data_IF_597917595163
#
_entry.id   IF_597917595163
#
_cell.length_a   1.000
_cell.length_b   1.000
_cell.length_c   1.000
_cell.angle_alpha   90.00
_cell.angle_beta   90.00
_cell.angle_gamma   90.00
#
_symmetry.space_group_name_H-M   'P 1'
#
loop_
_entity.id
_entity.type
_entity.pdbx_description
1 polymer ?
#
# COMPACT_ATOMS: atom_id res chain seq x y z
N UNK A 1 -25.47 1.46 -29.54
CA UNK A 1 -24.17 1.92 -29.98
C UNK A 1 -23.61 2.80 -29.59
N UNK A 2 -23.49 3.35 -28.17
CA UNK A 2 -23.62 4.83 -28.12
C UNK A 2 -21.71 4.41 -28.00
N UNK A 3 -20.92 5.09 -28.61
CA UNK A 3 -19.40 5.39 -28.44
C UNK A 3 -19.12 6.38 -27.38
N UNK A 4 -18.48 5.52 -26.35
CA UNK A 4 -17.60 6.62 -25.24
C UNK A 4 -16.50 6.44 -25.72
N UNK A 5 -16.66 8.13 -26.34
CA UNK A 5 -14.68 8.80 -26.22
C UNK A 5 -13.69 8.88 -25.00
N UNK A 6 -13.16 7.69 -24.68
CA UNK A 6 -11.92 8.19 -23.28
C UNK A 6 -11.06 9.36 -23.40
N UNK A 7 -11.25 9.94 -23.10
CA UNK A 7 -10.61 11.23 -22.64
C UNK A 7 -9.54 10.39 -21.46
N UNK A 8 -8.56 10.61 -21.89
CA UNK A 8 -7.23 9.76 -21.02
C UNK A 8 -6.54 11.40 -20.93
N UNK A 9 -7.03 12.27 -19.77
CA UNK A 9 -6.44 12.96 -18.95
C UNK A 9 -4.97 12.83 -18.58
N UNK A 10 -4.04 13.48 -19.51
CA UNK A 10 -2.60 12.97 -19.15
C UNK A 10 -2.65 14.60 -18.13
N UNK A 11 -2.03 14.33 -16.68
CA UNK A 11 -1.80 15.96 -16.72
C UNK A 11 -0.28 15.80 -16.65
N UNK A 12 -0.17 16.71 -17.62
CA UNK A 12 1.28 17.40 -18.19
C UNK A 12 1.84 18.25 -16.57
N UNK A 13 2.50 17.83 -15.14
CA UNK A 13 3.24 18.89 -14.49
C UNK A 13 3.90 19.52 -15.47
N UNK A 14 3.27 21.00 -15.79
CA UNK A 14 4.35 21.84 -16.03
C UNK A 14 5.66 22.12 -15.16
N UNK A 15 6.62 21.19 -14.90
CA UNK A 15 7.61 22.35 -14.17
C UNK A 15 8.34 22.89 -14.43
N UNK A 16 7.89 24.17 -13.83
CA UNK A 16 8.71 25.50 -14.32
C UNK A 16 10.17 25.38 -13.46
N UNK A 17 11.23 24.87 -14.79
CA UNK A 17 12.68 25.34 -14.70
C UNK A 17 12.91 26.51 -14.18
N UNK A 18 13.28 26.47 -13.30
CA UNK A 18 14.42 27.88 -12.26
C UNK A 18 15.17 27.54 -12.77
N UNK A 19 16.12 28.81 -13.43
CA UNK A 19 17.47 28.34 -13.73
C UNK A 19 18.34 28.46 -12.17
N UNK A 20 18.58 26.90 -12.17
CA UNK A 20 19.64 26.26 -11.42
C UNK A 20 20.03 25.62 -11.88
N UNK A 21 20.94 25.28 -12.42
CA UNK A 21 21.61 24.26 -12.85
C UNK A 21 21.88 23.02 -12.40
N UNK A 22 20.92 22.09 -12.03
CA UNK A 22 20.29 20.72 -11.71
C UNK A 22 20.07 19.94 -12.37
N UNK A 23 21.04 18.25 -12.84
CA UNK A 23 20.51 17.70 -14.31
C UNK A 23 17.99 17.54 -13.91
N UNK A 24 17.80 17.89 -15.01
CA UNK A 24 16.37 17.63 -15.00
C UNK A 24 16.05 16.24 -15.18
N UNK A 25 15.50 15.65 -14.45
CA UNK A 25 15.51 14.44 -14.15
C UNK A 25 14.00 14.21 -15.55
N UNK A 26 14.25 13.32 -16.10
CA UNK A 26 13.69 13.11 -17.46
C UNK A 26 12.30 12.86 -17.14
N UNK A 27 11.14 13.15 -17.43
CA UNK A 27 10.00 12.71 -17.09
C UNK A 27 10.08 11.17 -17.37
N UNK A 28 9.37 10.63 -16.25
CA UNK A 28 8.64 8.82 -16.09
C UNK A 28 8.40 8.27 -17.43
N UNK A 29 9.29 7.53 -18.37
CA UNK A 29 8.24 7.00 -19.76
C UNK A 29 8.38 5.71 -19.21
N UNK A 30 7.03 6.05 -18.71
CA UNK A 30 6.03 4.38 -18.03
C UNK A 30 4.56 4.96 -17.55
N UNK A 31 4.08 3.69 -17.22
CA UNK A 31 2.80 4.04 -16.42
C UNK A 31 2.75 4.20 -15.07
N UNK A 32 1.83 5.08 -14.71
CA UNK A 32 1.41 5.19 -13.08
C UNK A 32 0.70 5.06 -12.69
N UNK A 33 0.59 3.74 -11.68
CA UNK A 33 -0.81 3.54 -11.32
C UNK A 33 -0.99 4.23 -9.85
N UNK A 34 -2.26 4.93 -9.75
CA UNK A 34 -2.56 5.80 -8.67
C UNK A 34 -3.54 5.39 -8.17
N UNK A 35 -4.12 5.48 -7.24
CA UNK A 35 -4.83 5.01 -6.56
C UNK A 35 -6.47 6.20 -6.40
N UNK A 36 -5.68 7.34 -7.11
CA UNK A 36 -6.70 8.27 -7.29
C UNK A 36 -7.64 7.63 -8.31
N UNK A 37 -7.69 6.90 -9.05
CA UNK A 37 -8.28 6.29 -9.61
C UNK A 37 -9.46 5.14 -9.09
N UNK A 38 -9.49 5.00 -7.97
CA UNK A 38 -9.98 4.11 -6.73
C UNK A 38 -11.62 3.77 -7.38
N UNK A 39 -12.27 4.88 -8.09
CA UNK A 39 -13.51 4.61 -8.19
C UNK A 39 -14.00 3.68 -9.43
N UNK A 40 -12.27 3.65 -9.92
CA UNK A 40 -11.90 2.27 -11.78
C UNK A 40 -11.70 1.05 -10.72
N UNK A 41 -10.82 1.25 -9.57
CA UNK A 41 -10.54 -0.23 -8.76
C UNK A 41 -12.11 -1.28 -8.63
N UNK A 42 -12.01 -2.40 -9.69
CA UNK A 42 -12.79 -3.51 -9.07
C UNK A 42 -12.21 -4.36 -8.45
N UNK A 43 -13.11 -4.80 -7.52
CA UNK A 43 -13.13 -5.99 -6.99
C UNK A 43 -12.83 -7.11 -7.91
N UNK A 44 -11.86 -7.72 -7.52
CA UNK A 44 -11.58 -8.98 -8.67
C UNK A 44 -12.27 -10.23 -9.22
N UNK A 45 -12.90 -10.28 -7.45
CA UNK A 45 -13.93 -12.03 -7.92
C UNK A 45 -15.63 -11.46 -8.23
N UNK A 46 -16.26 -10.01 -8.09
CA UNK A 46 -17.11 -9.57 -8.54
C UNK A 46 -17.59 -8.91 -9.61
N UNK A 47 -16.21 -8.22 -9.91
CA UNK A 47 -16.26 -6.75 -10.71
C UNK A 47 -16.86 -5.48 -10.89
N UNK A 48 -17.11 -5.34 -9.03
CA UNK A 48 -18.23 -4.18 -9.01
C UNK A 48 -17.16 -3.75 -8.48
N UNK A 49 -17.62 -1.96 -8.63
CA UNK A 49 -16.64 -0.67 -8.26
C UNK A 49 -16.33 -1.06 -6.88
N UNK A 50 -14.95 -0.71 -6.35
CA UNK A 50 -14.51 -0.81 -4.53
C UNK A 50 -14.40 1.05 -4.50
N UNK A 51 -15.62 1.49 -3.73
CA UNK A 51 -15.58 2.32 -3.08
C UNK A 51 -15.14 3.33 -1.97
N UNK A 52 -14.64 3.97 -2.00
CA UNK A 52 -14.05 4.52 -0.80
C UNK A 52 -15.06 5.12 0.35
N UNK A 53 -15.14 4.70 1.67
CA UNK A 53 -16.15 5.28 2.65
C UNK A 53 -15.90 5.29 3.75
N UNK A 54 -16.78 5.56 5.03
CA UNK A 54 -16.93 5.37 6.27
C UNK A 54 -16.46 3.64 6.17
N UNK A 55 -15.27 3.32 7.27
CA UNK A 55 -15.49 2.03 7.76
C UNK A 55 -15.26 2.00 9.31
N UNK A 56 -16.04 1.38 9.47
CA UNK A 56 -16.25 0.96 11.20
C UNK A 56 -15.79 -0.51 11.80
N UNK A 57 -15.03 -0.30 12.63
CA UNK A 57 -14.11 -1.38 13.03
C UNK A 57 -14.37 -1.44 14.62
N UNK A 58 -14.25 -2.79 15.38
CA UNK A 58 -14.07 -2.91 16.89
C UNK A 58 -12.80 -3.05 17.01
N UNK A 59 -12.65 -2.15 17.56
CA UNK A 59 -11.25 -1.84 18.21
C UNK A 59 -10.72 -2.43 19.66
N UNK A 60 -9.78 -3.32 19.72
CA UNK A 60 -9.68 -3.81 20.93
C UNK A 60 -9.62 -2.76 22.09
N UNK A 61 -10.15 -3.20 23.62
CA UNK A 61 -10.11 -2.02 24.64
C UNK A 61 -10.82 -0.53 24.17
N UNK A 62 -11.31 -0.21 22.80
CA UNK A 62 -11.80 1.13 22.72
C UNK A 62 -13.26 1.21 22.05
N UNK A 63 -14.09 -0.52 21.93
CA UNK A 63 -15.20 -0.15 21.33
C UNK A 63 -14.88 0.48 19.77
N UNK A 64 -16.50 0.58 18.90
CA UNK A 64 -16.57 0.60 17.74
C UNK A 64 -16.01 2.20 17.30
N UNK A 65 -14.93 2.10 16.21
CA UNK A 65 -14.40 3.24 15.61
C UNK A 65 -14.81 3.47 14.36
N UNK A 66 -14.75 4.80 13.53
CA UNK A 66 -14.91 4.95 12.60
C UNK A 66 -13.54 5.77 11.74
N UNK A 67 -14.07 5.31 10.66
CA UNK A 67 -12.53 5.53 9.64
C UNK A 67 -13.40 6.41 8.45
N UNK A 68 -13.25 8.05 8.53
CA UNK A 68 -14.02 8.81 7.85
C UNK A 68 -13.90 8.65 6.44
N UNK A 69 -12.83 7.86 5.83
CA UNK A 69 -12.37 8.17 4.40
C UNK A 69 -11.34 6.84 4.37
N UNK A 70 -12.36 6.00 4.75
CA UNK A 70 -11.22 4.19 4.75
C UNK A 70 -12.21 3.42 3.79
N UNK A 71 -11.51 2.48 2.99
CA UNK A 71 -11.64 1.07 2.63
C UNK A 71 -10.93 0.37 3.03
N UNK A 72 -11.87 -0.66 3.52
CA UNK A 72 -10.96 -1.76 4.00
C UNK A 72 -11.53 -3.07 3.63
N UNK A 73 -11.44 -4.65 3.77
CA UNK A 73 -11.92 -5.79 3.23
C UNK A 73 -13.06 -6.00 4.19
N UNK A 74 -13.37 -5.33 5.17
CA UNK A 74 -14.91 -5.19 5.84
C UNK A 74 -16.06 -5.52 5.47
N UNK A 75 -15.92 -5.69 3.95
CA UNK A 75 -17.64 -5.97 3.43
C UNK A 75 -17.25 -7.45 2.80
N UNK A 76 -16.50 -8.45 3.32
CA UNK A 76 -16.71 -9.37 3.18
C UNK A 76 -17.70 -10.55 4.45
N UNK A 77 -18.36 -11.31 3.91
CA UNK A 77 -19.21 -12.01 4.67
C UNK A 77 -19.22 -12.04 5.97
N UNK A 78 -20.39 -11.28 6.76
CA UNK A 78 -20.24 -11.47 8.16
C UNK A 78 -20.49 -12.96 8.54
N UNK A 79 -19.61 -13.74 9.11
CA UNK A 79 -19.73 -15.07 9.38
C UNK A 79 -18.77 -16.18 8.90
N UNK A 80 -17.86 -15.68 8.35
CA UNK A 80 -16.75 -16.58 7.84
C UNK A 80 -15.25 -16.25 8.37
N UNK A 81 -14.54 -17.33 8.82
CA UNK A 81 -13.73 -17.20 9.89
C UNK A 81 -12.55 -16.46 8.91
N UNK A 82 -12.25 -16.35 7.86
CA UNK A 82 -11.54 -15.75 7.11
C UNK A 82 -11.81 -15.26 5.56
N UNK A 83 -11.91 -13.97 5.65
CA UNK A 83 -12.60 -13.63 3.62
C UNK A 83 -11.03 -13.07 2.79
N UNK A 84 -10.88 -13.53 2.37
CA UNK A 84 -10.14 -12.74 1.23
C UNK A 84 -10.42 -11.76 0.41
N UNK A 85 -10.16 -10.45 0.03
CA UNK A 85 -10.04 -9.98 -1.12
C UNK A 85 -9.20 -9.65 -1.92
N UNK A 86 -9.51 -9.65 -3.40
CA UNK A 86 -8.59 -9.50 -4.27
C UNK A 86 -9.24 -7.65 -5.38
N UNK A 87 -8.82 -7.05 -5.03
CA UNK A 87 -9.12 -6.04 -5.87
C UNK A 87 -7.83 -5.84 -6.99
N UNK A 88 -8.85 -5.37 -8.55
CA UNK A 88 -7.77 -4.79 -9.05
C UNK A 88 -8.09 -4.01 -9.93
N UNK A 89 -6.66 -3.09 -10.53
CA UNK A 89 -7.17 -1.69 -11.29
C UNK A 89 -7.98 -2.22 -12.60
N UNK A 90 -8.40 -1.29 -12.96
CA UNK A 90 -9.74 -1.22 -13.86
C UNK A 90 -9.67 -1.52 -15.25
N UNK A 91 -8.00 -1.96 -15.42
CA UNK A 91 -7.80 -2.71 -16.72
C UNK A 91 -7.17 -4.10 -16.38
N UNK A 92 -7.33 -4.29 -14.98
CA UNK A 92 -7.36 -5.43 -14.57
C UNK A 92 -5.68 -6.19 -14.25
N UNK A 93 -4.72 -5.49 -14.85
CA UNK A 93 -3.40 -5.38 -14.72
C UNK A 93 -2.65 -5.65 -13.22
N UNK A 94 -3.29 -5.04 -12.11
CA UNK A 94 -2.49 -5.34 -10.88
C UNK A 94 -3.30 -5.61 -10.17
N UNK A 95 -3.44 -6.91 -9.62
CA UNK A 95 -4.15 -7.30 -8.27
C UNK A 95 -4.00 -6.95 -7.24
N UNK A 96 -4.46 -6.51 -6.01
CA UNK A 96 -3.74 -6.36 -4.66
C UNK A 96 -4.85 -7.34 -3.53
N UNK A 97 -4.09 -7.94 -2.54
CA UNK A 97 -4.46 -8.68 -1.92
C UNK A 97 -5.00 -7.64 -0.58
N UNK A 98 -6.48 -8.22 0.02
CA UNK A 98 -6.51 -7.66 1.51
C UNK A 98 -7.54 -8.89 2.28
N UNK A 99 -7.88 -8.72 3.18
CA UNK A 99 -8.07 -10.02 3.81
C UNK A 99 -9.06 -9.42 5.60
N UNK A 100 -9.73 -10.31 6.16
CA UNK A 100 -10.52 -9.59 7.36
C UNK A 100 -10.67 -10.59 7.96
N UNK A 101 -10.52 -10.93 9.41
CA UNK A 101 -11.06 -11.85 10.27
C UNK A 101 -11.91 -11.40 11.08
N UNK A 102 -13.14 -12.01 11.12
CA UNK A 102 -14.07 -11.55 12.00
C UNK A 102 -14.22 -11.78 13.17
N UNK A 103 -13.63 -13.37 13.46
CA UNK A 103 -13.35 -14.04 14.47
C UNK A 103 -12.33 -13.43 15.42
N UNK A 104 -11.24 -12.88 14.84
CA UNK A 104 -9.86 -11.89 15.34
C UNK A 104 -9.82 -10.31 15.38
N UNK A 105 -11.42 -9.72 14.70
CA UNK A 105 -11.13 -8.46 14.55
C UNK A 105 -10.07 -7.97 13.96
N UNK A 106 -9.07 -8.98 13.29
CA UNK A 106 -8.09 -8.54 12.70
C UNK A 106 -8.25 -8.13 10.94
N UNK A 107 -7.12 -7.40 10.70
CA UNK A 107 -7.22 -7.37 8.97
C UNK A 107 -5.86 -7.39 8.55
N UNK A 108 -5.52 -7.93 7.09
CA UNK A 108 -4.37 -7.90 6.43
C UNK A 108 -3.99 -7.47 4.75
N UNK A 109 -3.05 -7.48 4.18
CA UNK A 109 -2.96 -7.09 3.00
C UNK A 109 -3.50 -5.73 2.93
N UNK A 110 -4.18 -4.87 2.21
CA UNK A 110 -4.11 -3.66 1.43
C UNK A 110 -5.56 -2.81 1.76
N UNK A 111 -5.52 -1.67 2.08
CA UNK A 111 -6.83 -0.87 2.15
C UNK A 111 -6.02 0.42 1.55
N UNK A 112 -7.71 0.87 1.20
CA UNK A 112 -7.46 2.10 0.48
C UNK A 112 -7.79 3.72 1.35
N UNK A 113 -7.03 4.44 1.28
CA UNK A 113 -7.19 5.74 2.30
C UNK A 113 -7.10 6.94 1.73
N UNK A 114 -7.92 8.11 2.86
CA UNK A 114 -7.96 9.52 2.29
C UNK A 114 -7.65 10.49 3.56
N UNK A 115 -6.63 9.93 4.65
CA UNK A 115 -6.64 10.13 5.97
C UNK A 115 -5.24 10.59 6.07
N UNK A 116 -4.90 11.52 5.47
CA UNK A 116 -3.54 12.56 6.06
C UNK A 116 -4.05 13.05 7.60
N UNK A 117 -2.66 12.65 8.43
CA UNK A 117 -2.24 12.82 9.59
C UNK A 117 -0.62 13.19 10.20
N UNK A 118 -0.82 14.37 10.42
CA UNK A 118 0.25 14.37 10.66
C UNK A 118 0.44 15.34 12.09
N UNK A 119 -0.93 14.96 12.81
CA UNK A 119 -0.82 15.01 14.23
C UNK A 119 0.64 14.13 15.57
N UNK A 120 1.43 14.75 16.05
CA UNK A 120 1.92 13.82 16.73
C UNK A 120 1.29 14.04 18.34
N UNK A 121 0.93 12.39 18.40
CA UNK A 121 -0.12 12.04 19.45
C UNK A 121 0.19 10.54 20.47
N UNK A 122 -0.51 10.45 21.06
CA UNK A 122 -0.37 9.02 21.46
C UNK A 122 -0.63 8.27 20.29
N UNK A 123 0.46 6.82 20.17
CA UNK A 123 0.47 5.89 19.20
C UNK A 123 -1.26 5.01 19.62
N UNK A 124 -1.98 4.92 18.55
CA UNK A 124 -3.19 3.95 18.59
C UNK A 124 -3.64 3.83 16.99
N UNK A 125 -4.08 2.59 17.57
CA UNK A 125 -4.77 1.88 16.48
C UNK A 125 -5.87 3.02 15.83
N UNK A 126 -6.43 4.07 15.93
CA UNK A 126 -6.95 4.89 15.30
C UNK A 126 -6.52 5.58 14.17
N UNK A 127 -5.50 5.33 14.49
CA UNK A 127 -4.36 5.80 13.12
C UNK A 127 -3.77 4.97 12.30
N UNK A 128 -4.48 3.89 12.31
CA UNK A 128 -4.01 2.77 11.44
C UNK A 128 -4.12 2.94 9.62
N UNK A 129 -5.20 3.43 9.66
CA UNK A 129 -5.47 4.20 8.06
C UNK A 129 -4.98 5.88 7.72
N UNK A 130 -4.29 6.29 8.90
CA UNK A 130 -3.75 7.65 8.62
C UNK A 130 -2.36 7.33 8.21
N UNK A 131 -1.91 8.66 7.04
CA UNK A 131 -0.57 8.28 6.13
C UNK A 131 0.22 9.92 6.84
N UNK A 132 1.73 9.45 7.59
CA UNK A 132 2.44 10.61 8.00
C UNK A 132 2.75 11.88 6.95
N UNK A 133 1.87 12.18 6.24
CA UNK A 133 2.21 13.45 5.04
C UNK A 133 0.76 14.16 5.35
N UNK A 134 0.79 14.82 4.10
CA UNK A 134 -0.33 15.93 4.04
C UNK A 134 -1.17 15.60 3.02
N UNK A 135 -0.97 14.00 2.47
CA UNK A 135 -1.76 13.82 1.36
C UNK A 135 -1.17 12.42 0.92
N UNK A 136 -1.93 11.75 -0.42
CA UNK A 136 -0.95 10.71 -1.29
C UNK A 136 0.22 11.61 -1.46
N UNK A 137 1.11 10.34 -2.09
CA UNK A 137 2.02 11.01 -2.97
C UNK A 137 1.92 11.79 -4.14
N UNK A 138 2.88 12.67 -4.35
CA UNK A 138 2.87 13.84 -5.99
C UNK A 138 2.03 14.96 -5.58
N UNK A 139 1.12 14.78 -4.13
CA UNK A 139 -0.67 15.56 -4.63
C UNK A 139 -1.53 15.03 -4.90
N UNK A 140 -1.26 13.45 -4.41
CA UNK A 140 -2.40 12.79 -5.04
C UNK A 140 -3.67 12.61 -3.43
N UNK A 141 -4.77 12.43 -3.36
CA UNK A 141 -5.36 12.15 -2.03
C UNK A 141 -5.33 10.65 -1.41
N UNK A 142 -5.75 9.84 -2.68
CA UNK A 142 -5.71 8.32 -2.30
C UNK A 142 -4.69 7.48 -2.24
N UNK A 143 -4.09 6.97 -1.61
CA UNK A 143 -3.37 5.81 -1.03
C UNK A 143 -3.61 4.46 -0.84
N UNK A 144 -2.65 3.53 -0.44
CA UNK A 144 -2.91 2.40 -0.26
C UNK A 144 -2.60 2.48 0.76
N UNK A 145 -3.09 1.48 2.09
CA UNK A 145 -2.31 1.06 3.59
C UNK A 145 -2.15 -0.06 3.58
N UNK A 146 -0.72 -0.16 3.52
CA UNK A 146 -0.48 -1.82 3.46
C UNK A 146 -0.39 -2.33 4.61
N UNK A 147 -0.95 -3.25 5.79
CA UNK A 147 -0.93 -4.10 6.65
C UNK A 147 -0.29 -5.58 6.82
N UNK A 148 1.09 -5.79 7.14
CA UNK A 148 1.93 -7.41 7.38
C UNK A 148 1.22 -7.66 8.92
N UNK A 149 0.35 -8.57 8.93
CA UNK A 149 -0.27 -9.29 9.85
C UNK A 149 0.65 -10.92 10.02
N UNK A 150 2.15 -10.02 10.86
CA UNK A 150 3.13 -10.96 11.04
C UNK A 150 2.65 -11.86 12.26
N UNK A 151 1.41 -11.89 12.73
CA UNK A 151 0.84 -13.20 13.19
C UNK A 151 0.28 -14.12 13.36
N UNK A 152 -0.63 -13.95 12.34
CA UNK A 152 -1.23 -15.09 12.13
C UNK A 152 -0.82 -16.05 11.35
N UNK A 153 0.46 -16.03 10.32
CA UNK A 153 1.06 -17.12 9.55
C UNK A 153 1.91 -17.77 10.69
N UNK A 154 1.77 -17.80 11.76
CA UNK A 154 2.51 -18.38 12.98
C UNK A 154 1.61 -18.89 13.66
N UNK A 155 0.80 -17.95 14.20
CA UNK A 155 -0.38 -18.62 15.08
C UNK A 155 -1.29 -19.20 14.55
N UNK A 156 -1.91 -19.36 12.81
CA UNK A 156 -3.06 -20.08 11.98
C UNK A 156 -2.26 -20.09 10.94
N UNK A 157 -1.58 -21.20 10.79
CA UNK A 157 -1.03 -21.49 9.18
C UNK A 157 -1.84 -22.13 8.56
N UNK A 158 -2.93 -22.82 8.93
CA UNK A 158 -3.72 -23.52 8.22
C UNK A 158 -5.09 -22.50 7.82
N UNK A 159 -4.58 -21.01 7.89
CA UNK A 159 -5.57 -20.27 7.53
C UNK A 159 -4.98 -19.42 6.97
N UNK A 160 -4.17 -19.03 6.99
CA UNK A 160 -2.91 -17.71 6.27
C UNK A 160 -1.81 -18.19 5.14
N UNK A 161 -1.65 -19.46 4.83
CA UNK A 161 -0.44 -20.34 3.97
C UNK A 161 0.17 -19.54 3.44
N UNK A 162 0.00 -18.37 2.97
CA UNK A 162 0.77 -17.12 1.60
C UNK A 162 -0.07 -15.66 1.92
N UNK A 163 -1.15 -16.04 2.74
CA UNK A 163 -1.67 -14.51 2.25
C UNK A 163 -1.60 -13.12 3.67
N UNK A 164 -0.67 -13.70 4.47
CA UNK A 164 -0.11 -12.72 5.45
C UNK A 164 0.38 -11.48 5.20
N UNK A 165 0.96 -11.54 3.89
CA UNK A 165 1.48 -10.53 3.74
C UNK A 165 0.73 -9.41 2.43
N UNK A 166 1.11 -8.34 2.55
CA UNK A 166 0.70 -7.32 1.53
C UNK A 166 1.49 -7.88 0.22
N UNK A 167 0.16 -7.72 -1.54
CA UNK A 167 0.81 -8.47 -1.98
C UNK A 167 0.40 -7.93 -3.24
N UNK A 168 1.12 -7.39 -4.56
CA UNK A 168 1.00 -7.33 -5.72
C UNK A 168 1.23 -8.04 -6.83
N UNK A 169 -0.11 -8.47 -7.40
CA UNK A 169 -0.13 -9.70 -8.44
C UNK A 169 -0.22 -8.81 -9.51
N UNK A 170 0.72 -9.44 -10.46
CA UNK A 170 0.81 -9.18 -12.38
C UNK A 170 0.13 -9.46 -13.07
N UNK A 171 -0.37 -9.35 -13.61
CA UNK A 171 -1.81 -10.47 -14.49
C UNK A 171 -0.54 -11.04 -15.69
N UNK A 172 0.10 -9.74 -16.51
CA UNK A 172 1.65 -9.99 -17.15
C UNK A 172 2.83 -9.26 -16.41
N UNK A 173 3.71 -10.36 -16.50
CA UNK A 173 4.69 -9.79 -16.11
C UNK A 173 5.46 -8.47 -16.10
N UNK A 174 5.95 -7.46 -15.39
CA UNK A 174 6.38 -6.01 -16.02
C UNK A 174 7.35 -5.86 -14.76
N UNK A 175 8.39 -4.93 -15.38
CA UNK A 175 9.30 -4.20 -14.49
C UNK A 175 8.71 -2.99 -13.77
N UNK A 176 8.14 -3.37 -12.64
CA UNK A 176 7.82 -2.29 -11.50
C UNK A 176 9.14 -1.18 -11.27
N UNK A 177 9.54 -0.36 -11.74
CA UNK A 177 10.37 0.74 -11.76
C UNK A 177 10.41 1.51 -10.62
N UNK A 178 9.44 2.33 -10.15
CA UNK A 178 9.29 2.49 -8.62
C UNK A 178 7.74 2.56 -8.13
N UNK A 179 7.57 2.81 -6.63
CA UNK A 179 6.33 3.16 -5.59
C UNK A 179 7.15 3.91 -5.19
N UNK A 180 6.06 4.80 -4.17
CA UNK A 180 6.39 5.55 -3.29
C UNK A 180 5.94 4.87 -1.88
N UNK A 181 6.65 5.28 -0.91
CA UNK A 181 6.43 4.75 0.28
C UNK A 181 6.66 5.92 1.49
N UNK A 182 5.94 5.35 2.58
CA UNK A 182 5.99 6.70 3.87
C UNK A 182 5.23 5.82 5.20
N UNK A 183 5.80 6.60 5.97
CA UNK A 183 4.81 5.67 7.26
C UNK A 183 3.21 5.90 7.78
N UNK A 184 2.91 4.64 8.14
CA UNK A 184 1.62 4.92 8.68
C UNK A 184 1.66 6.50 10.15
N UNK A 185 0.64 7.19 9.99
CA UNK A 185 0.74 7.74 11.60
C UNK A 185 0.66 6.77 12.64
N UNK A 186 0.24 5.43 12.97
CA UNK A 186 0.70 4.85 13.91
C UNK A 186 1.61 4.48 13.95
N UNK A 187 2.70 3.70 13.04
CA UNK A 187 3.81 3.73 13.54
C UNK A 187 4.51 4.55 13.39
N UNK A 188 4.36 5.66 12.98
CA UNK A 188 5.43 7.07 13.13
C UNK A 188 5.19 7.85 14.85
N UNK A 189 4.24 7.48 14.61
CA UNK A 189 3.92 7.82 16.47
C UNK A 189 4.28 6.78 17.76
N UNK A 190 4.30 6.05 17.49
CA UNK A 190 4.66 4.30 18.01
C UNK A 190 6.22 4.47 18.47
N UNK A 191 6.86 4.76 17.50
CA UNK A 191 8.58 4.64 17.98
C UNK A 191 8.78 5.84 18.62
N UNK A 192 9.65 5.94 19.60
CA UNK A 192 9.98 7.44 20.36
C UNK A 192 11.18 7.96 19.65
N UNK A 193 11.93 7.19 18.82
CA UNK A 193 13.58 7.52 18.82
C UNK A 193 14.51 7.31 19.37
N UNK A 194 14.23 6.00 20.19
CA UNK A 194 15.40 5.40 21.06
C UNK A 194 16.23 4.82 19.79
N UNK A 195 17.53 4.94 20.63
CA UNK A 195 17.87 4.22 19.46
C UNK A 195 17.90 2.61 19.00
N UNK A 196 17.08 2.14 19.38
CA UNK A 196 16.95 0.58 19.16
C UNK A 196 15.46 0.58 18.01
N UNK A 197 15.02 1.62 18.33
CA UNK A 197 14.05 1.52 17.27
C UNK A 197 13.93 1.34 15.96
N UNK A 198 13.56 0.62 15.31
CA UNK A 198 14.07 0.12 14.11
C UNK A 198 11.85 -0.17 12.92
N UNK A 199 12.40 -0.18 11.67
CA UNK A 199 10.86 -0.25 11.25
C UNK A 199 11.43 -0.01 9.75
N UNK A 200 11.47 -0.98 9.19
CA UNK A 200 11.94 -1.59 7.19
C UNK A 200 10.91 -2.08 7.12
N UNK A 201 10.70 -2.06 5.46
CA UNK A 201 9.67 -2.74 4.83
C UNK A 201 10.81 -3.30 3.75
N UNK A 202 10.71 -4.71 3.54
CA UNK A 202 11.51 -5.73 2.48
C UNK A 202 10.06 -6.05 1.57
N UNK A 203 10.67 -5.59 0.30
CA UNK A 203 9.92 -5.48 -0.86
C UNK A 203 10.60 -6.70 -1.75
N UNK A 204 9.99 -7.96 -1.65
CA UNK A 204 10.56 -9.03 -3.01
C UNK A 204 9.96 -9.36 -4.13
N UNK A 205 10.50 -9.29 -5.02
CA UNK A 205 10.16 -9.68 -6.14
C UNK A 205 10.22 -10.87 -7.17
N UNK A 206 9.14 -11.65 -7.33
CA UNK A 206 9.52 -13.28 -8.02
C UNK A 206 8.65 -12.63 -9.35
N UNK A 207 8.76 -14.21 -10.59
CA UNK A 207 8.52 -14.80 -11.64
C UNK A 207 8.08 -16.06 -11.90
N UNK A 208 7.17 -16.33 -11.83
CA UNK A 208 6.65 -17.66 -11.54
C UNK A 208 6.82 -18.51 -10.59
N UNK A 209 6.85 -18.09 -9.42
CA UNK A 209 7.47 -18.40 -8.31
C UNK A 209 8.66 -18.63 -8.00
N UNK A 210 9.36 -17.94 -8.72
CA UNK A 210 11.12 -17.83 -8.29
C UNK A 210 11.62 -16.59 -7.87
N UNK A 211 12.46 -16.50 -6.76
CA UNK A 211 12.53 -15.00 -6.34
C UNK A 211 13.70 -14.52 -6.95
N UNK A 212 13.41 -12.98 -7.45
CA UNK A 212 14.46 -12.08 -8.63
C UNK A 212 15.40 -11.95 -7.54
N UNK A 213 15.04 -11.40 -6.51
CA UNK A 213 15.63 -10.52 -5.69
C UNK A 213 14.50 -9.63 -4.70
N UNK A 214 15.19 -8.55 -3.63
CA UNK A 214 14.29 -8.06 -2.84
C UNK A 214 15.35 -6.38 -2.53
N UNK A 215 13.76 -5.38 -2.13
CA UNK A 215 14.57 -4.23 -1.60
C UNK A 215 14.20 -3.89 -0.35
N UNK A 216 15.01 -3.48 0.60
CA UNK A 216 14.62 -3.11 1.53
C UNK A 216 14.69 -1.76 2.22
N UNK A 217 13.47 -1.20 2.55
CA UNK A 217 13.11 0.16 2.35
C UNK A 217 13.20 0.52 4.18
N UNK A 218 14.23 1.75 4.50
CA UNK A 218 14.10 1.63 6.13
C UNK A 218 13.14 3.61 6.28
N UNK A 219 12.09 3.05 7.42
CA UNK A 219 11.14 4.30 7.42
C UNK A 219 11.46 4.74 8.76
N UNK A 220 12.46 3.87 9.72
CA UNK A 220 12.49 4.21 10.96
C UNK A 220 13.91 3.59 11.15
N UNK A 221 14.75 4.27 11.89
CA UNK A 221 16.37 3.64 12.35
C UNK A 221 15.94 5.21 13.83
N UNK A 222 16.02 4.44 14.81
CA UNK A 222 16.65 5.41 16.03
C UNK A 222 15.64 6.69 16.28
N UNK A 223 16.20 7.69 15.90
CA UNK A 223 15.84 9.05 15.62
C UNK A 223 14.80 9.72 14.46
N UNK A 224 15.62 8.78 13.24
CA UNK A 224 15.43 9.13 12.19
C UNK A 224 13.92 8.54 11.56
N UNK A 225 13.05 9.17 11.13
CA UNK A 225 11.82 8.39 10.98
C UNK A 225 11.61 9.66 9.81
N UNK A 226 11.10 8.31 8.52
CA UNK A 226 10.76 9.03 7.43
C UNK A 226 9.31 9.98 7.51
N UNK A 227 9.34 10.84 6.94
CA UNK A 227 8.57 12.20 7.11
C UNK A 227 8.17 12.69 5.27
N UNK A 228 6.75 12.27 5.50
CA UNK A 228 6.10 11.83 3.63
C UNK A 228 6.44 11.18 2.85
N UNK A 229 6.65 11.14 1.70
CA UNK A 229 6.73 9.82 1.07
C UNK A 229 8.51 10.03 0.41
N UNK A 230 8.66 8.53 0.21
CA UNK A 230 9.55 8.37 -0.47
C UNK A 230 9.85 7.80 -1.45
N UNK A 231 10.37 7.89 -2.46
CA UNK A 231 10.27 7.10 -3.83
C UNK A 231 11.78 5.93 -3.83
N UNK A 232 11.09 4.78 -4.11
CA UNK A 232 11.99 3.44 -4.19
C UNK A 232 12.02 3.15 -5.17
N UNK A 233 13.16 3.16 -5.90
CA UNK A 233 13.57 2.60 -7.19
C UNK A 233 13.37 0.28 -6.73
N UNK A 234 12.62 -0.11 -7.64
CA UNK A 234 12.63 -1.19 -7.92
C UNK A 234 12.92 -1.98 -9.06
N UNK A 235 13.72 -1.20 -10.17
CA UNK A 235 13.83 -1.85 -12.05
C UNK A 235 15.23 -2.99 -11.36
N UNK A 236 15.66 -2.61 -10.33
CA UNK A 236 16.50 -3.77 -10.66
C UNK A 236 16.29 -5.30 -10.08
N UNK A 237 14.66 -5.29 -9.86
CA UNK A 237 14.18 -6.71 -10.11
C UNK A 237 13.82 -7.16 -11.28
N UNK A 238 13.97 -6.70 -12.13
CA UNK A 238 13.45 -7.14 -13.57
C UNK A 238 12.33 -7.01 -13.45
N UNK A 239 11.42 -8.02 -14.64
CA UNK A 239 10.22 -8.35 -14.78
C UNK A 239 9.82 -9.69 -13.61
N UNK A 240 8.30 -8.94 -12.73
CA UNK A 240 7.92 -9.57 -12.01
C UNK A 240 6.86 -9.73 -11.97
N UNK A 241 6.15 -11.06 -11.76
CA UNK A 241 4.67 -11.31 -11.92
C UNK A 241 4.49 -10.95 -10.43
N UNK A 242 4.65 -11.11 -9.22
CA UNK A 242 4.19 -10.52 -7.89
C UNK A 242 5.47 -9.55 -7.39
N UNK A 243 4.55 -8.84 -5.99
CA UNK A 243 5.55 -8.34 -5.42
C UNK A 243 5.18 -8.92 -3.94
N UNK A 244 5.87 -8.89 -2.97
CA UNK A 244 5.60 -9.55 -1.29
C UNK A 244 6.09 -8.10 -0.96
N UNK A 245 5.54 -7.82 0.27
CA UNK A 245 5.70 -6.99 1.16
C UNK A 245 5.68 -7.43 2.52
N UNK A 246 7.19 -6.80 3.49
CA UNK A 246 7.08 -7.86 4.59
C UNK A 246 7.80 -6.94 5.53
N UNK A 247 6.61 -5.96 6.86
CA UNK A 247 7.27 -5.90 7.77
C UNK A 247 8.72 -6.16 8.31
N UNK A 248 9.67 -5.52 8.69
CA UNK A 248 10.65 -5.64 9.38
C UNK A 248 10.87 -4.80 10.73
N UNK A 249 10.55 -5.50 11.73
CA UNK A 249 10.32 -4.99 12.93
C UNK A 249 11.40 -5.86 13.90
N UNK A 250 11.15 -5.14 15.20
CA UNK A 250 12.45 -6.07 16.57
C UNK A 250 11.27 -6.66 17.56
N UNK A 251 10.09 -6.30 17.15
CA UNK A 251 8.88 -6.62 18.09
C UNK A 251 7.51 -7.45 17.40
N UNK A 252 6.91 -8.43 17.60
CA UNK A 252 5.92 -9.04 17.00
C UNK A 252 4.38 -7.87 17.84
N UNK A 253 4.73 -7.26 18.63
CA UNK A 253 3.64 -6.78 19.04
C UNK A 253 3.74 -5.11 18.43
N UNK A 254 4.93 -4.23 17.66
CA UNK A 254 4.90 -3.31 16.80
C UNK A 254 3.83 -2.69 15.40
N UNK A 255 3.42 -1.97 15.22
CA UNK A 255 2.51 -1.62 14.53
C UNK A 255 2.77 -1.84 13.24
N UNK A 256 2.48 -2.68 12.08
CA UNK A 256 2.95 -3.11 10.62
C UNK A 256 2.77 -2.69 9.75
N UNK A 257 2.75 -1.24 9.77
CA UNK A 257 1.50 -0.62 9.13
C UNK A 257 2.54 0.20 8.43
N UNK A 258 2.17 0.69 6.96
CA UNK A 258 3.48 1.61 6.22
C UNK A 258 2.25 1.87 4.68
N UNK A 259 2.80 3.00 4.22
CA UNK A 259 1.50 3.34 3.57
C UNK A 259 2.36 3.22 1.39
N UNK A 260 1.75 2.91 0.41
CA UNK A 260 2.19 2.73 -0.56
C UNK A 260 1.42 3.70 -1.68
N UNK A 261 2.27 4.33 -2.34
CA UNK A 261 1.31 4.74 -3.67
C UNK A 261 1.71 5.33 -4.67
N UNK A 262 1.41 5.70 -5.90
CA UNK A 262 2.19 5.82 -7.50
C UNK A 262 2.99 4.55 -8.15
N UNK A 263 2.67 3.56 -7.93
CA UNK A 263 3.45 2.49 -8.60
C UNK A 263 3.59 3.01 -10.15
N UNK A 264 4.99 2.47 -9.99
CA UNK A 264 5.58 3.19 -11.74
C UNK A 264 5.78 1.59 -12.51
N UNK A 265 5.46 1.90 -13.83
CA UNK A 265 5.41 0.41 -14.47
C UNK A 265 6.51 0.85 -15.91
N UNK A 266 6.96 0.18 -15.81
CA UNK A 266 7.74 0.54 -18.01
C UNK A 266 7.18 0.00 -18.74
N UNK A 267 7.13 0.76 -19.62
CA UNK A 267 6.35 -0.14 -21.05
C UNK A 267 6.91 -1.44 -21.20
N UNK A 268 6.03 -1.97 -21.83
CA UNK A 268 6.39 -3.82 -21.89
C UNK A 268 7.79 -3.65 -23.46
N UNK A 269 7.27 -2.88 -24.21
CA UNK A 269 8.77 -2.82 -24.98
C UNK A 269 10.36 -2.86 -24.46
N UNK A 270 10.23 -2.52 -22.77
CA UNK A 270 11.52 -2.03 -22.08
C UNK A 270 12.17 -3.82 -21.53
N UNK A 271 11.40 -4.68 -21.88
CA UNK A 271 11.40 -5.70 -21.42
C UNK A 271 12.67 -6.74 -22.40
#
# INVERSE_FOLDING_TARGET
MKNIFWIIAAAFAFVACSDDDGPCEKPFDGEVVSFEASEHLLDAMTGDDVKLGPVTMSLMGMGDYTYANAFCAKQYAVGTDFDGMLFSTADQNLVFNAYYSSLYDGRGGIGLSRMPDRNAAAPSSKQQFSVWADGGANGTETYAVFYDSNSPTEMYPEYLSESGYPTIDLVEPRIVAHLYIANSTWVYNYFTGADSDSFQVKITGSLGGVEKGSITETLVAGKSKLSGWRKVDLSSLGAVDKLVFKAVCDYLADPTYFCVDEIGLLKPDAM
#
